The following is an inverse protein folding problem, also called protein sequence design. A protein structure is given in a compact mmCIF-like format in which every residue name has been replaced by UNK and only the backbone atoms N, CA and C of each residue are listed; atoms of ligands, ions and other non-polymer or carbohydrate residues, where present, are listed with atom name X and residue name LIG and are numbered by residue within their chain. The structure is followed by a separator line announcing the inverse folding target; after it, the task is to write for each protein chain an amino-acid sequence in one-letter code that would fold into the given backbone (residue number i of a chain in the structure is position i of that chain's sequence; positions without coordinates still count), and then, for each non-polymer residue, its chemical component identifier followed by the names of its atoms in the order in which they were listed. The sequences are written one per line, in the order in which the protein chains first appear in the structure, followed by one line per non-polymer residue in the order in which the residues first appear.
data_IF_126450472482
#
_entry.id   IF_126450472482
#
_cell.length_a   1.000
_cell.length_b   1.000
_cell.length_c   1.000
_cell.angle_alpha   90.00
_cell.angle_beta   90.00
_cell.angle_gamma   90.00
#
_symmetry.space_group_name_H-M   'P 1'
#
loop_
_entity.id
_entity.type
_entity.pdbx_description
1 polymer ?
#
# COMPACT_ATOMS: atom_id res chain seq x y z
N UNK A 1 29.69 -17.75 8.99
CA UNK A 1 29.79 -16.60 8.11
C UNK A 1 28.36 -16.71 7.16
N UNK A 2 27.84 -17.44 6.67
CA UNK A 2 26.24 -17.50 5.62
C UNK A 2 25.36 -16.95 6.43
N UNK A 3 24.90 -18.06 7.92
CA UNK A 3 23.91 -17.80 8.98
C UNK A 3 23.28 -15.94 9.66
N UNK A 4 25.21 -15.21 9.27
CA UNK A 4 24.86 -13.82 9.89
C UNK A 4 24.89 -13.07 8.69
N UNK A 5 24.86 -13.05 7.51
CA UNK A 5 24.18 -12.74 6.30
C UNK A 5 22.80 -12.45 6.22
N UNK A 6 22.16 -13.96 5.96
CA UNK A 6 20.83 -14.13 6.13
C UNK A 6 19.82 -14.02 7.66
N UNK A 7 20.79 -13.91 8.61
CA UNK A 7 19.86 -12.96 10.33
C UNK A 7 19.66 -11.32 9.64
N UNK A 8 21.14 -11.17 8.88
CA UNK A 8 20.83 -9.53 8.48
C UNK A 8 20.07 -9.30 7.34
N UNK A 9 19.79 -10.07 6.68
CA UNK A 9 18.76 -9.77 5.41
C UNK A 9 17.23 -9.52 5.69
N UNK A 10 17.09 -11.19 6.74
CA UNK A 10 16.07 -10.91 7.44
C UNK A 10 15.34 -9.95 8.00
N UNK A 11 16.45 -9.32 9.02
CA UNK A 11 16.58 -8.31 9.58
C UNK A 11 15.80 -7.33 9.01
N UNK A 12 16.71 -6.84 7.80
CA UNK A 12 15.79 -5.68 6.78
C UNK A 12 15.00 -6.22 6.35
N UNK A 13 14.09 -6.76 5.56
CA UNK A 13 13.26 -7.72 5.27
C UNK A 13 12.00 -7.21 6.57
N UNK A 14 11.81 -7.68 7.46
CA UNK A 14 11.46 -7.69 8.58
C UNK A 14 11.08 -6.00 8.80
N UNK A 15 12.11 -4.81 8.65
CA UNK A 15 12.54 -3.78 8.92
C UNK A 15 11.45 -3.16 8.21
N UNK A 16 11.52 -3.54 6.79
CA UNK A 16 10.90 -2.81 5.64
C UNK A 16 9.53 -3.13 5.74
N UNK A 17 9.04 -4.17 5.73
CA UNK A 17 7.44 -4.80 5.65
C UNK A 17 7.01 -4.33 6.66
N UNK A 18 7.24 -4.19 8.44
CA UNK A 18 6.87 -3.65 9.53
C UNK A 18 6.51 -2.27 9.16
N UNK A 19 7.20 -1.37 8.31
CA UNK A 19 6.75 0.54 8.32
C UNK A 19 5.99 0.30 6.84
N UNK A 20 6.43 -0.30 6.22
CA UNK A 20 5.09 -0.12 4.87
C UNK A 20 3.31 -0.54 5.51
N UNK A 21 3.65 -1.89 6.90
CA UNK A 21 2.53 -2.25 7.05
C UNK A 21 1.79 -0.93 8.21
N UNK A 22 3.06 -0.15 8.71
CA UNK A 22 2.57 0.88 9.74
C UNK A 22 1.45 2.23 9.22
N UNK A 23 2.96 2.73 7.37
CA UNK A 23 2.04 3.39 6.81
C UNK A 23 0.65 3.30 5.90
N UNK A 24 0.47 1.97 6.01
CA UNK A 24 -0.78 1.46 5.09
C UNK A 24 -2.33 1.02 6.24
N UNK A 25 -1.52 0.92 7.78
CA UNK A 25 -3.12 0.85 8.18
C UNK A 25 -2.86 -0.93 8.50
N UNK A 26 -2.42 -1.64 7.72
CA UNK A 26 -2.52 -3.06 7.69
C UNK A 26 -2.58 -3.83 8.46
N UNK A 27 -2.58 -3.21 10.06
CA UNK A 27 -2.77 -3.97 11.38
C UNK A 27 -3.84 -3.65 11.93
N UNK A 28 -4.76 -2.49 11.26
CA UNK A 28 -5.84 -1.88 11.65
C UNK A 28 -6.99 -2.02 11.09
N UNK A 29 -6.63 -3.14 10.20
CA UNK A 29 -7.97 -3.38 8.86
C UNK A 29 -7.97 -5.16 8.76
N UNK A 30 -9.33 -5.89 9.24
CA UNK A 30 -9.01 -7.12 8.87
C UNK A 30 -8.63 -7.98 7.55
N UNK A 31 -8.94 -7.08 6.90
CA UNK A 31 -8.40 -7.45 5.38
C UNK A 31 -7.37 -6.61 4.93
N UNK A 32 -6.58 -7.07 3.59
CA UNK A 32 -5.73 -6.23 3.00
C UNK A 32 -6.37 -5.05 2.47
N UNK A 33 -7.51 -5.92 1.45
CA UNK A 33 -8.15 -4.40 0.90
C UNK A 33 -9.83 -4.52 1.20
N UNK A 34 -10.27 -3.38 1.20
CA UNK A 34 -11.77 -3.52 1.54
C UNK A 34 -12.33 -4.31 0.47
N UNK A 35 -12.58 -4.02 -0.79
CA UNK A 35 -13.48 -4.72 -1.68
C UNK A 35 -12.29 -4.89 -3.12
N UNK A 36 -13.06 -5.36 -3.87
CA UNK A 36 -12.52 -5.73 -5.42
C UNK A 36 -12.09 -4.46 -5.92
N UNK A 37 -12.75 -3.28 -5.73
CA UNK A 37 -12.34 -2.15 -6.27
C UNK A 37 -10.97 -1.74 -5.97
N UNK A 38 -10.86 -1.46 -4.45
CA UNK A 38 -9.71 -1.04 -4.13
C UNK A 38 -8.40 -1.85 -3.93
N UNK A 39 -8.91 -3.23 -4.42
CA UNK A 39 -7.76 -4.04 -4.98
C UNK A 39 -7.06 -3.79 -6.00
N UNK A 40 -8.27 -3.97 -7.57
CA UNK A 40 -7.87 -3.33 -8.83
C UNK A 40 -7.21 -1.96 -8.60
N UNK A 41 -7.29 -0.73 -7.72
CA UNK A 41 -6.77 0.30 -7.84
C UNK A 41 -5.09 0.37 -7.23
N UNK A 42 -5.20 -0.45 -6.19
CA UNK A 42 -3.61 -0.76 -6.25
C UNK A 42 -2.81 -1.89 -6.99
N UNK A 43 -3.26 -2.40 -7.85
CA UNK A 43 -3.00 -3.68 -8.85
C UNK A 43 -2.64 -2.68 -9.76
N UNK A 44 -3.21 -1.78 -10.73
CA UNK A 44 -2.83 -1.15 -11.71
C UNK A 44 -3.04 -0.12 -12.18
N UNK A 45 -3.81 0.66 -11.42
CA UNK A 45 -4.34 2.09 -11.52
C UNK A 45 -4.16 3.31 -10.56
N UNK A 46 -3.03 2.98 -9.38
CA UNK A 46 -2.53 3.76 -8.28
C UNK A 46 -1.41 4.86 -9.55
N UNK A 47 -0.91 4.26 -10.27
CA UNK A 47 0.56 4.57 -11.34
C UNK A 47 -0.26 5.48 -12.20
N UNK A 48 -1.91 6.05 -12.78
CA UNK A 48 -2.31 6.41 -13.68
C UNK A 48 -2.59 7.73 -13.17
N UNK A 49 -2.67 8.46 -14.33
CA UNK A 49 -3.90 10.53 -13.70
C UNK A 49 -4.81 10.12 -13.66
N UNK A 50 -5.58 8.82 -13.03
CA UNK A 50 -6.80 8.55 -13.02
C UNK A 50 -7.25 8.98 -11.42
N UNK A 51 -6.23 9.53 -10.72
CA UNK A 51 -6.00 9.68 -9.29
C UNK A 51 -7.23 10.63 -8.90
N UNK A 52 -7.50 11.74 -9.79
CA UNK A 52 -8.62 12.76 -8.83
C UNK A 52 -10.32 11.68 -9.11
N UNK A 53 -10.74 10.91 -10.00
CA UNK A 53 -12.15 10.59 -9.76
C UNK A 53 -11.67 9.13 -8.70
N UNK A 54 -10.82 8.64 -8.61
CA UNK A 54 -10.58 7.36 -8.00
C UNK A 54 -10.24 8.08 -6.54
N UNK A 55 -9.73 9.29 -5.93
CA UNK A 55 -9.89 9.48 -4.53
C UNK A 55 -11.57 9.85 -4.35
N UNK A 56 -12.38 10.38 -4.91
CA UNK A 56 -13.88 10.31 -4.21
C UNK A 56 -14.06 8.48 -4.48
N UNK A 57 -13.83 8.08 -4.72
CA UNK A 57 -14.26 6.32 -4.50
C UNK A 57 -13.19 6.05 -3.12
N UNK A 58 -12.40 6.23 -2.98
CA UNK A 58 -11.24 5.73 -2.11
C UNK A 58 -11.78 6.09 -0.75
N UNK A 59 -12.49 7.55 -0.89
CA UNK A 59 -12.61 8.29 0.14
C UNK A 59 -14.13 8.17 0.54
N UNK A 60 -14.96 7.66 -0.32
CA UNK A 60 -16.29 7.40 0.12
C UNK A 60 -16.57 6.00 0.41
N UNK A 61 -15.28 4.77 -0.15
CA UNK A 61 -15.44 3.52 0.25
C UNK A 61 -14.73 3.38 1.51
N UNK A 62 -14.10 4.36 2.02
CA UNK A 62 -12.87 4.53 3.21
C UNK A 62 -12.19 3.35 2.84
N UNK A 63 -10.91 3.37 2.21
CA UNK A 63 -9.81 2.52 1.78
C UNK A 63 -9.21 2.91 2.28
N UNK A 64 -7.91 1.96 3.18
CA UNK A 64 -7.08 2.32 3.96
C UNK A 64 -5.66 2.04 3.14
N UNK A 65 -4.13 2.54 3.31
CA UNK A 65 -3.02 2.42 2.43
C UNK A 65 -2.71 3.20 2.43
N UNK A 66 -0.96 3.55 1.58
CA UNK A 66 -0.06 4.37 1.56
C UNK A 66 -1.07 5.62 0.76
N UNK A 67 -0.66 6.62 1.94
CA UNK A 67 -1.01 8.28 1.23
C UNK A 67 0.28 8.38 -0.20
N UNK A 68 -0.37 8.33 -1.47
CA UNK A 68 -0.27 8.42 -2.71
C UNK A 68 0.05 9.83 -2.93
N UNK A 69 1.13 10.51 -3.75
CA UNK A 69 1.21 12.05 -4.41
C UNK A 69 -0.21 11.68 -6.14
N UNK A 70 -0.94 12.37 -6.21
CA UNK A 70 -1.93 12.48 -7.53
C UNK A 70 -1.11 13.34 -8.06
N UNK A 71 -0.46 12.29 -9.50
CA UNK A 71 -0.42 13.50 -10.50
C UNK A 71 -1.37 13.78 -11.39
N UNK A 72 -1.25 14.84 -11.33
CA UNK A 72 -2.19 15.36 -12.23
C UNK A 72 -2.22 15.27 -13.90
N UNK A 73 -2.94 14.48 -14.70
CA UNK A 73 -3.14 14.83 -16.08
C UNK A 73 -2.78 16.07 -16.62
N UNK A 74 -1.72 16.08 -17.47
CA UNK A 74 -1.35 17.79 -18.14
C UNK A 74 -1.87 17.45 -19.65
#
# INVERSE_FOLDING_TARGET
MKKVCLLLLFGLFLSGCGTAAKQSEFWQHDTVYKNWNHFLFSWYRYKGPACKKDLGKSQKEQWWGIQIQCVPEK
#
